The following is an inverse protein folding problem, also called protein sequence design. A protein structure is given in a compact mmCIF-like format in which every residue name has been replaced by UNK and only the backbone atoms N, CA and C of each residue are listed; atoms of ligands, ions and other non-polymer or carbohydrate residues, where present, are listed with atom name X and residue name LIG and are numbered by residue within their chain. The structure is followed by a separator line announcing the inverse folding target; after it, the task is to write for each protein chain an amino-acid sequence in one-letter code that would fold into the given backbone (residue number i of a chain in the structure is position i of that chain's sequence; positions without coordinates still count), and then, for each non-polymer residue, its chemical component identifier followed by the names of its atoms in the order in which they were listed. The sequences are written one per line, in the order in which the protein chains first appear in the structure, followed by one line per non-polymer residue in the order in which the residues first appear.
data_IF_970896106260
#
_entry.id   IF_970896106260
#
_cell.length_a   1.000
_cell.length_b   1.000
_cell.length_c   1.000
_cell.angle_alpha   90.00
_cell.angle_beta   90.00
_cell.angle_gamma   90.00
#
_symmetry.space_group_name_H-M   'P 1'
#
loop_
_entity.id
_entity.type
_entity.pdbx_description
1 polymer ?
#
# COMPACT_ATOMS: atom_id res chain seq x y z
N UNK A 1 7.57 14.27 -25.41
CA UNK A 1 6.98 15.60 -25.81
C UNK A 1 5.83 14.87 -26.32
N UNK A 2 4.75 15.92 -27.05
CA UNK A 2 3.69 15.58 -27.22
C UNK A 2 3.83 14.93 -28.44
N UNK A 3 4.94 15.27 -29.54
CA UNK A 3 5.48 14.48 -30.62
C UNK A 3 5.64 13.08 -30.26
N UNK A 4 6.35 13.02 -29.20
CA UNK A 4 6.89 11.62 -29.33
C UNK A 4 5.71 10.58 -28.72
N UNK A 5 4.82 11.78 -27.59
CA UNK A 5 3.21 10.98 -27.23
C UNK A 5 2.43 10.23 -28.42
N UNK A 6 2.08 11.16 -29.58
CA UNK A 6 1.36 11.15 -30.76
C UNK A 6 1.95 10.09 -31.76
N UNK A 7 3.37 10.01 -32.00
CA UNK A 7 3.78 8.87 -32.45
C UNK A 7 4.28 7.43 -31.55
N UNK A 8 3.89 7.42 -30.28
CA UNK A 8 3.70 5.94 -29.12
C UNK A 8 1.91 5.74 -29.69
N UNK A 9 0.87 6.10 -30.24
CA UNK A 9 -0.35 6.18 -30.10
C UNK A 9 -0.44 6.03 -31.43
N UNK A 10 0.22 6.29 -32.91
CA UNK A 10 0.29 5.51 -34.07
C UNK A 10 0.69 4.12 -33.89
N UNK A 11 2.11 3.76 -32.93
CA UNK A 11 2.39 2.65 -33.13
C UNK A 11 1.68 1.74 -32.17
N UNK A 12 0.69 1.87 -31.23
CA UNK A 12 -0.11 1.22 -30.78
C UNK A 12 -1.61 0.74 -31.53
N UNK A 13 -1.93 1.63 -32.47
CA UNK A 13 -2.73 1.52 -33.48
C UNK A 13 -1.93 0.49 -34.46
N UNK A 14 -1.10 0.40 -34.90
CA UNK A 14 -0.42 -0.19 -36.06
C UNK A 14 -0.11 -1.44 -35.48
N UNK A 15 -0.07 -1.86 -33.58
CA UNK A 15 0.14 -2.91 -33.33
C UNK A 15 1.52 -3.97 -33.27
N UNK A 16 1.95 -2.72 -33.34
CA UNK A 16 3.80 -2.39 -33.13
C UNK A 16 4.25 -2.12 -31.44
N UNK A 17 2.95 -1.19 -30.59
CA UNK A 17 3.42 -1.13 -29.35
C UNK A 17 2.34 -1.38 -28.31
N UNK A 18 2.63 -2.47 -27.46
CA UNK A 18 1.84 -2.70 -26.54
C UNK A 18 1.91 -1.82 -25.45
N UNK A 19 0.16 -1.84 -24.92
CA UNK A 19 0.10 -1.15 -23.33
C UNK A 19 -0.42 -1.58 -22.78
N UNK A 20 0.58 -1.94 -21.28
CA UNK A 20 -0.24 -3.06 -20.10
C UNK A 20 0.21 -2.24 -18.89
N UNK A 21 -0.89 -2.89 -17.67
CA UNK A 21 -0.21 -2.80 -16.53
C UNK A 21 -1.53 -2.33 -15.94
N UNK A 22 -2.43 -1.73 -16.14
CA UNK A 22 -3.95 -1.77 -15.51
C UNK A 22 -4.37 -0.96 -14.94
N UNK A 23 -3.34 -0.73 -13.93
CA UNK A 23 -3.23 0.88 -12.63
C UNK A 23 -2.79 1.91 -13.40
N UNK A 24 -2.92 2.91 -12.47
CA UNK A 24 -2.82 4.33 -12.73
C UNK A 24 -1.20 4.35 -12.62
N UNK A 25 -0.66 3.51 -11.83
CA UNK A 25 0.83 3.75 -11.77
C UNK A 25 1.01 2.21 -10.73
N UNK A 26 2.35 2.05 -10.88
CA UNK A 26 2.62 0.93 -10.09
C UNK A 26 2.81 1.38 -8.49
N UNK A 27 1.22 1.46 -7.76
CA UNK A 27 1.38 1.69 -6.58
C UNK A 27 1.22 0.46 -5.73
N UNK A 28 2.18 0.87 -3.82
CA UNK A 28 2.76 -0.05 -3.21
C UNK A 28 0.91 -0.55 -2.94
N UNK A 29 1.07 -2.33 -2.76
CA UNK A 29 0.26 -2.85 -1.95
C UNK A 29 -0.11 -3.75 -0.60
N UNK A 30 0.73 -2.85 0.10
CA UNK A 30 0.52 -3.11 1.56
C UNK A 30 0.19 -1.83 2.39
N UNK A 31 0.52 -0.94 1.94
CA UNK A 31 0.34 0.86 2.85
C UNK A 31 -1.37 1.36 2.05
N UNK A 32 -1.87 1.30 1.01
CA UNK A 32 -2.88 1.67 0.29
C UNK A 32 -4.42 1.10 0.73
N UNK A 33 -5.48 2.00 0.84
CA UNK A 33 -6.41 1.33 1.23
C UNK A 33 -7.12 0.68 -0.14
N UNK A 34 -8.17 -0.63 0.19
CA UNK A 34 -8.91 -1.37 -1.19
C UNK A 34 -9.82 -0.25 -1.91
N UNK A 35 -10.08 1.08 -1.56
CA UNK A 35 -10.66 2.01 -2.14
C UNK A 35 -9.78 2.54 -3.17
N UNK A 36 -8.78 2.96 -2.57
CA UNK A 36 -7.38 3.29 -3.16
C UNK A 36 -6.92 2.45 -4.90
N UNK A 37 -6.80 1.10 -4.03
CA UNK A 37 -6.89 -0.16 -5.48
C UNK A 37 -7.87 -0.20 -6.11
N UNK A 38 -9.19 0.27 -5.86
CA UNK A 38 -10.22 0.29 -7.23
C UNK A 38 -9.92 1.48 -7.78
N UNK A 39 -9.61 2.47 -7.30
CA UNK A 39 -9.21 4.08 -7.80
C UNK A 39 -7.88 3.62 -9.02
N UNK A 40 -7.00 3.12 -8.55
CA UNK A 40 -5.75 2.97 -9.42
C UNK A 40 -6.23 1.77 -10.86
N UNK A 41 -7.14 1.06 -10.68
CA UNK A 41 -7.60 0.32 -11.86
C UNK A 41 -8.46 1.30 -12.33
N UNK A 42 -9.58 1.72 -11.91
CA UNK A 42 -10.61 2.71 -12.43
C UNK A 42 -9.97 3.97 -13.13
N UNK A 43 -8.92 4.79 -12.92
CA UNK A 43 -7.99 5.86 -13.29
C UNK A 43 -7.48 5.07 -14.42
N UNK A 44 -6.40 4.00 -14.42
CA UNK A 44 -5.42 3.55 -14.81
C UNK A 44 -6.33 2.73 -16.14
N UNK A 45 -7.39 1.97 -16.10
CA UNK A 45 -8.55 1.29 -17.39
C UNK A 45 -8.90 2.16 -18.15
N UNK A 46 -9.22 3.39 -17.73
CA UNK A 46 -10.16 4.43 -18.04
C UNK A 46 -9.00 5.22 -19.10
N UNK A 47 -7.92 4.97 -18.72
CA UNK A 47 -6.77 6.52 -19.64
C UNK A 47 -6.29 5.21 -20.40
N UNK A 48 -6.19 3.97 -20.31
CA UNK A 48 -5.75 2.79 -21.26
C UNK A 48 -7.31 2.80 -22.70
N UNK A 49 -8.16 2.74 -21.94
CA UNK A 49 -9.37 3.54 -23.06
C UNK A 49 -9.84 4.29 -23.48
N UNK A 50 -9.57 5.24 -22.92
CA UNK A 50 -9.73 6.41 -23.93
C UNK A 50 -8.62 6.87 -24.54
N UNK A 51 -7.31 6.25 -24.02
CA UNK A 51 -5.86 7.23 -25.03
C UNK A 51 -5.93 6.10 -26.47
N UNK A 52 -6.09 4.96 -25.98
CA UNK A 52 -5.68 3.87 -26.71
C UNK A 52 -6.58 2.74 -27.15
N UNK A 53 -7.88 3.17 -26.96
CA UNK A 53 -8.88 2.14 -27.19
C UNK A 53 -8.54 0.57 -26.81
N UNK A 54 -7.95 0.31 -25.27
CA UNK A 54 -7.20 -0.81 -24.75
C UNK A 54 -8.20 -0.98 -23.60
N UNK A 55 -8.49 -2.16 -23.77
CA UNK A 55 -9.15 -2.89 -21.97
C UNK A 55 -7.76 -3.77 -21.47
N UNK A 56 -7.04 -3.22 -20.53
CA UNK A 56 -6.02 -4.44 -19.97
C UNK A 56 -6.37 -5.56 -19.11
N UNK A 57 -6.27 -6.48 -18.73
CA UNK A 57 -6.62 -7.81 -18.10
C UNK A 57 -5.50 -8.19 -17.23
N UNK A 58 -4.27 -7.37 -17.18
CA UNK A 58 -2.95 -8.42 -16.75
C UNK A 58 -2.89 -7.17 -16.04
N UNK A 59 -2.09 -7.44 -14.58
CA UNK A 59 -1.43 -6.39 -14.02
C UNK A 59 -0.06 -6.33 -14.28
N UNK A 60 0.69 -5.77 -14.41
CA UNK A 60 1.94 -5.53 -14.33
C UNK A 60 3.20 -4.54 -13.16
N UNK A 61 3.40 -5.62 -12.15
CA UNK A 61 3.77 -4.90 -10.78
C UNK A 61 5.02 -5.36 -10.82
N UNK A 62 6.29 -5.21 -11.22
CA UNK A 62 7.42 -6.32 -11.47
C UNK A 62 8.41 -5.78 -9.93
N UNK A 63 8.34 -4.65 -10.02
CA UNK A 63 9.08 -3.74 -8.58
C UNK A 63 8.60 -3.39 -6.95
N UNK A 64 7.00 -3.85 -7.11
CA UNK A 64 6.33 -3.52 -5.96
C UNK A 64 6.78 -4.42 -4.18
N UNK A 65 6.51 -4.18 -3.38
CA UNK A 65 6.99 -4.20 -1.92
C UNK A 65 6.60 -5.33 -1.41
N UNK A 66 5.65 -6.39 -2.09
CA UNK A 66 4.51 -6.96 -1.62
C UNK A 66 3.30 -6.54 -1.75
N UNK A 67 2.27 -7.91 -1.49
CA UNK A 67 1.01 -7.73 -2.11
C UNK A 67 0.20 -8.43 -1.50
N UNK A 68 -0.34 -7.80 -0.97
CA UNK A 68 -1.87 -7.94 -0.06
C UNK A 68 -2.67 -9.28 -0.53
N UNK A 69 -3.21 -9.96 0.78
CA UNK A 69 -3.65 -11.25 0.55
C UNK A 69 -5.32 -10.85 -0.36
N UNK A 70 -5.77 -9.11 0.00
CA UNK A 70 -6.50 -8.93 -0.60
C UNK A 70 -7.18 -8.50 -1.97
N UNK A 71 -5.71 -8.48 -2.66
CA UNK A 71 -5.57 -8.33 -4.07
C UNK A 71 -5.89 -8.98 -5.47
N UNK A 72 -5.89 -10.30 -4.76
CA UNK A 72 -6.99 -11.31 -5.83
C UNK A 72 -8.29 -11.09 -5.90
N UNK A 73 -8.98 -10.73 -5.02
CA UNK A 73 -10.89 -10.29 -4.48
C UNK A 73 -10.68 -8.69 -5.47
N UNK A 74 -9.89 -7.94 -5.42
CA UNK A 74 -9.91 -6.52 -6.26
C UNK A 74 -9.33 -6.66 -7.68
N UNK A 75 -8.78 -7.57 -7.58
CA UNK A 75 -8.49 -7.68 -9.13
C UNK A 75 -8.89 -8.27 -9.95
N UNK A 76 -10.07 -9.69 -9.90
CA UNK A 76 -11.16 -10.21 -10.45
C UNK A 76 -11.96 -9.03 -10.96
N UNK A 77 -12.55 -8.64 -9.29
CA UNK A 77 -13.55 -7.46 -9.19
C UNK A 77 -13.45 -6.23 -10.54
N UNK A 78 -11.89 -6.01 -10.63
CA UNK A 78 -11.53 -5.03 -11.50
C UNK A 78 -11.67 -5.63 -13.39
N UNK A 79 -11.47 -7.08 -13.76
CA UNK A 79 -11.54 -7.63 -14.55
C UNK A 79 -9.95 -7.97 -14.86
N UNK A 80 -9.11 -7.89 -13.85
CA UNK A 80 -7.89 -8.55 -13.88
C UNK A 80 -8.09 -10.01 -13.51
N UNK A 81 -6.82 -10.93 -14.51
CA UNK A 81 -7.16 -11.92 -14.23
C UNK A 81 -5.74 -12.78 -14.48
N UNK A 82 -4.65 -12.35 -14.92
CA UNK A 82 -3.52 -12.19 -14.68
C UNK A 82 -2.26 -11.32 -14.01
N UNK A 83 -1.43 -11.77 -13.48
CA UNK A 83 -0.83 -10.91 -11.98
C UNK A 83 0.86 -10.82 -12.58
N UNK A 84 1.34 -10.14 -12.96
CA UNK A 84 3.05 -10.57 -13.25
C UNK A 84 4.16 -9.46 -11.94
N UNK A 85 4.71 -10.43 -11.55
CA UNK A 85 5.92 -9.33 -10.37
C UNK A 85 7.16 -10.00 -10.60
N UNK A 86 8.33 -9.48 -9.98
CA UNK A 86 9.69 -10.49 -9.86
C UNK A 86 10.07 -10.14 -8.47
N UNK A 87 9.87 -8.43 -7.66
CA UNK A 87 10.23 -8.45 -6.59
C UNK A 87 10.48 -9.39 -5.62
N UNK A 88 9.48 -10.12 -5.30
CA UNK A 88 9.55 -11.19 -4.13
C UNK A 88 10.44 -12.49 -4.09
N UNK A 89 11.01 -12.71 -5.45
CA UNK A 89 12.78 -13.15 -5.50
C UNK A 89 13.33 -12.93 -4.34
N UNK A 90 13.40 -10.97 -3.95
CA UNK A 90 14.32 -10.19 -3.32
C UNK A 90 14.53 -11.41 -1.99
N UNK A 91 13.52 -12.02 -1.32
CA UNK A 91 13.54 -12.44 0.30
C UNK A 91 14.98 -13.20 0.17
N UNK A 92 15.47 -12.52 1.59
CA UNK A 92 16.51 -13.51 2.01
C UNK A 92 16.34 -14.82 2.67
N UNK A 93 15.43 -14.90 3.84
CA UNK A 93 15.24 -16.14 4.18
C UNK A 93 13.89 -17.12 3.50
N UNK A 94 12.68 -16.17 3.12
CA UNK A 94 11.51 -17.16 2.65
C UNK A 94 11.39 -16.93 1.19
N UNK A 95 12.07 -17.63 0.54
CA UNK A 95 12.14 -17.39 -1.05
C UNK A 95 10.48 -18.10 -1.17
N UNK A 96 9.83 -17.64 -2.62
CA UNK A 96 8.69 -17.71 -3.11
C UNK A 96 9.09 -19.36 -4.07
N UNK A 97 8.72 -20.42 -3.89
CA UNK A 97 8.74 -21.68 -4.40
C UNK A 97 8.41 -21.90 -5.89
N UNK A 98 7.66 -21.27 -6.21
CA UNK A 98 6.85 -20.79 -7.64
C UNK A 98 7.32 -19.64 -8.44
N UNK A 99 7.33 -20.26 -9.38
CA UNK A 99 7.74 -18.67 -10.52
C UNK A 99 6.05 -19.02 -11.35
N UNK A 100 5.05 -20.12 -11.57
CA UNK A 100 3.67 -19.77 -12.24
C UNK A 100 3.04 -20.60 -10.75
N UNK A 101 1.35 -20.29 -10.77
CA UNK A 101 1.11 -20.45 -9.26
C UNK A 101 -0.55 -19.70 -9.57
N UNK A 102 -1.75 -20.54 -9.36
CA UNK A 102 -3.05 -19.75 -8.92
C UNK A 102 -2.76 -19.29 -7.75
N UNK A 103 -2.69 -17.53 -7.44
CA UNK A 103 -2.89 -16.92 -6.12
C UNK A 103 -4.64 -16.68 -6.08
N UNK A 104 -4.94 -17.22 -4.78
CA UNK A 104 -6.04 -17.10 -3.92
C UNK A 104 -5.76 -16.41 -2.88
N UNK A 105 -7.11 -15.18 -3.14
CA UNK A 105 -7.67 -14.23 -2.17
C UNK A 105 -8.12 -14.48 -1.06
N UNK A 106 -8.64 -13.66 -0.37
CA UNK A 106 -9.17 -14.14 1.04
C UNK A 106 -10.46 -14.20 0.87
N UNK A 107 -11.25 -14.00 -0.10
CA UNK A 107 -12.63 -14.25 -0.33
C UNK A 107 -12.88 -15.65 -1.42
N UNK A 108 -11.28 -16.10 -1.83
CA UNK A 108 -11.45 -17.56 -2.59
C UNK A 108 -11.48 -17.15 -4.24
N UNK A 109 -11.52 -16.19 -5.12
CA UNK A 109 -11.15 -15.28 -6.14
C UNK A 109 -9.60 -15.79 -5.94
N UNK A 110 -9.59 -16.42 -7.34
CA UNK A 110 -8.75 -16.88 -8.17
C UNK A 110 -8.06 -15.79 -9.31
N UNK A 111 -6.29 -15.70 -9.09
CA UNK A 111 -5.65 -14.78 -10.24
C UNK A 111 -4.73 -15.84 -10.58
N UNK A 112 -4.39 -15.79 -11.97
CA UNK A 112 -3.06 -16.60 -12.32
C UNK A 112 -1.89 -15.29 -12.34
N UNK A 113 -0.87 -16.40 -11.79
CA UNK A 113 0.56 -15.43 -11.53
C UNK A 113 1.70 -15.90 -12.19
N UNK A 114 2.21 -15.16 -12.90
CA UNK A 114 3.73 -15.38 -13.48
C UNK A 114 4.90 -14.03 -12.71
N UNK A 115 5.42 -14.83 -12.46
CA UNK A 115 6.78 -13.93 -11.94
C UNK A 115 8.27 -14.04 -12.86
N UNK A 116 8.54 -13.03 -13.27
CA UNK A 116 9.85 -12.77 -14.08
C UNK A 116 10.88 -13.47 -13.42
N UNK A 117 11.58 -14.12 -14.27
CA UNK A 117 12.38 -14.87 -14.07
C UNK A 117 14.09 -14.67 -14.49
N UNK A 118 14.09 -13.45 -14.90
CA UNK A 118 15.48 -12.89 -15.66
C UNK A 118 16.42 -12.94 -14.65
N UNK A 119 17.26 -13.92 -14.75
CA UNK A 119 18.70 -13.63 -14.14
C UNK A 119 19.95 -14.00 -15.02
N UNK A 120 21.35 -13.23 -14.61
CA UNK A 120 22.30 -13.96 -15.05
C UNK A 120 23.17 -15.30 -14.09
N UNK A 121 23.46 -16.02 -15.53
CA UNK A 121 24.06 -17.50 -14.55
C UNK A 121 25.42 -16.77 -14.66
N UNK A 122 26.25 -15.80 -14.89
CA UNK A 122 27.35 -15.07 -14.51
C UNK A 122 27.78 -14.52 -13.68
N UNK A 123 26.31 -14.11 -13.13
CA UNK A 123 27.21 -13.38 -11.93
C UNK A 123 27.40 -14.06 -10.48
N UNK A 124 28.56 -13.87 -10.38
CA UNK A 124 29.06 -14.43 -9.07
C UNK A 124 28.54 -13.54 -7.70
N UNK A 125 28.01 -14.16 -6.45
CA UNK A 125 28.13 -13.06 -5.14
C UNK A 125 29.23 -13.01 -5.43
N UNK A 126 29.64 -10.77 -4.78
CA UNK A 126 30.78 -11.11 -4.31
C UNK A 126 31.37 -11.03 -2.68
N UNK A 127 29.57 -10.81 -2.10
CA UNK A 127 30.15 -11.53 -1.08
C UNK A 127 29.05 -11.92 -0.21
N UNK A 128 28.29 -12.29 1.23
CA UNK A 128 27.31 -12.74 1.47
C UNK A 128 26.25 -12.01 1.08
N UNK A 129 25.90 -10.57 1.18
CA UNK A 129 25.00 -9.78 0.99
C UNK A 129 24.85 -9.94 -0.65
N UNK A 130 25.48 -10.02 -1.65
CA UNK A 130 25.46 -10.37 -3.10
C UNK A 130 24.35 -11.80 -2.87
N UNK A 131 23.38 -11.88 -2.72
CA UNK A 131 22.47 -13.18 -2.85
C UNK A 131 21.82 -12.65 -3.96
N UNK A 132 22.37 -11.77 -4.75
CA UNK A 132 22.24 -11.50 -6.41
C UNK A 132 21.82 -12.75 -7.09
N UNK A 133 22.50 -13.82 -6.89
CA UNK A 133 22.91 -15.14 -7.72
C UNK A 133 21.39 -15.62 -8.21
N UNK A 134 20.68 -15.56 -6.71
CA UNK A 134 19.11 -15.97 -6.86
C UNK A 134 18.14 -15.25 -7.04
N UNK A 135 18.54 -13.74 -7.45
CA UNK A 135 17.50 -12.56 -7.37
C UNK A 135 17.18 -12.79 -8.76
N UNK A 136 15.74 -12.53 -9.01
CA UNK A 136 14.85 -12.06 -10.48
C UNK A 136 14.78 -10.42 -10.86
N UNK A 137 15.09 -10.35 -11.97
CA UNK A 137 15.17 -8.96 -12.34
C UNK A 137 14.08 -8.36 -13.29
N UNK A 138 13.58 -7.27 -13.36
CA UNK A 138 12.59 -7.35 -14.12
C UNK A 138 12.98 -6.15 -15.68
N UNK A 139 14.62 -6.08 -15.71
CA UNK A 139 15.55 -5.45 -16.62
C UNK A 139 16.70 -6.08 -16.59
N UNK A 140 16.91 -7.03 -17.88
CA UNK A 140 17.49 -7.72 -17.94
C UNK A 140 18.26 -7.37 -19.64
N UNK A 141 19.73 -7.90 -19.50
CA UNK A 141 20.30 -8.36 -20.79
C UNK A 141 19.48 -9.00 -21.44
N UNK A 142 19.43 -8.81 -23.06
CA UNK A 142 19.24 -10.02 -23.85
C UNK A 142 20.48 -10.85 -24.29
N UNK A 143 21.25 -11.05 -23.82
CA UNK A 143 22.43 -12.37 -23.82
C UNK A 143 22.42 -13.70 -23.63
N UNK A 144 23.39 -14.87 -24.03
CA UNK A 144 23.14 -15.88 -23.84
C UNK A 144 23.14 -15.87 -22.01
N UNK A 145 24.06 -15.57 -21.27
CA UNK A 145 24.34 -15.62 -19.86
C UNK A 145 22.62 -15.15 -19.36
N UNK A 146 21.82 -14.77 -19.79
CA UNK A 146 20.49 -14.15 -19.23
C UNK A 146 19.76 -15.21 -19.14
N UNK A 147 19.55 -15.51 -21.07
CA UNK A 147 18.76 -16.61 -21.61
C UNK A 147 18.99 -17.69 -20.80
N UNK A 148 20.14 -17.89 -20.93
CA UNK A 148 20.52 -19.56 -19.51
C UNK A 148 19.76 -19.13 -18.48
N UNK A 149 20.37 -18.35 -17.67
CA UNK A 149 20.26 -18.09 -16.17
C UNK A 149 19.05 -17.99 -16.10
N UNK A 150 17.51 -17.63 -16.85
CA UNK A 150 16.44 -17.27 -16.49
C UNK A 150 15.71 -19.01 -16.71
N UNK A 151 16.30 -19.55 -18.18
CA UNK A 151 15.92 -20.69 -18.59
C UNK A 151 16.03 -21.91 -17.03
N UNK A 152 17.63 -21.72 -16.69
CA UNK A 152 18.01 -22.38 -14.96
C UNK A 152 17.02 -21.76 -13.91
N UNK A 153 16.82 -21.10 -13.97
CA UNK A 153 16.01 -20.78 -12.34
C UNK A 153 14.36 -20.98 -12.45
N UNK A 154 13.79 -21.01 -13.57
CA UNK A 154 12.62 -21.06 -13.91
C UNK A 154 12.11 -22.85 -13.47
N UNK A 155 11.50 -22.55 -12.24
CA UNK A 155 11.46 -23.65 -11.77
C UNK A 155 9.83 -24.89 -12.39
N UNK A 156 8.78 -24.37 -12.76
CA UNK A 156 8.01 -25.24 -13.30
C UNK A 156 8.20 -26.05 -15.04
N UNK A 157 9.25 -26.28 -15.17
CA UNK A 157 9.77 -27.09 -16.41
C UNK A 157 8.95 -27.74 -17.02
N UNK A 158 8.57 -29.06 -15.99
CA UNK A 158 7.30 -30.29 -16.40
C UNK A 158 6.44 -29.63 -16.42
N UNK A 159 5.44 -28.25 -16.67
CA UNK A 159 4.06 -27.94 -17.18
C UNK A 159 4.67 -26.90 -18.31
N UNK A 160 5.51 -25.83 -17.96
CA UNK A 160 6.14 -25.18 -19.17
C UNK A 160 7.07 -25.38 -19.22
N UNK A 161 7.86 -25.41 -20.83
CA UNK A 161 9.28 -25.18 -21.24
C UNK A 161 9.87 -23.89 -21.69
N UNK A 162 8.81 -22.88 -21.56
CA UNK A 162 9.06 -21.38 -21.78
C UNK A 162 9.19 -20.23 -20.28
N UNK A 163 9.78 -19.68 -20.79
CA UNK A 163 9.64 -18.49 -19.51
C UNK A 163 9.87 -16.76 -20.61
N UNK A 164 9.74 -15.92 -19.56
CA UNK A 164 9.68 -14.82 -20.15
C UNK A 164 10.39 -14.01 -19.32
N UNK A 165 11.91 -13.08 -20.41
CA UNK A 165 12.61 -12.13 -19.74
C UNK A 165 12.09 -10.83 -20.19
N UNK A 166 12.39 -9.77 -19.83
CA UNK A 166 12.49 -8.51 -20.28
C UNK A 166 13.61 -7.59 -20.22
N UNK A 167 13.81 -6.82 -21.25
CA UNK A 167 15.24 -6.77 -21.79
C UNK A 167 15.37 -4.81 -22.31
N UNK A 168 16.44 -4.47 -22.35
CA UNK A 168 15.90 -2.85 -21.85
C UNK A 168 16.97 -2.41 -20.90
N UNK A 169 16.51 -0.89 -20.69
CA UNK A 169 16.97 -0.10 -19.57
C UNK A 169 15.79 -0.09 -18.70
N UNK A 170 16.13 -0.82 -17.51
CA UNK A 170 15.11 -0.07 -16.56
C UNK A 170 15.65 1.20 -15.67
N UNK A 171 14.90 1.15 -14.39
CA UNK A 171 15.19 2.21 -13.52
C UNK A 171 15.29 3.73 -13.68
N UNK A 172 16.31 3.61 -14.84
CA UNK A 172 17.24 4.91 -15.10
C UNK A 172 15.99 5.54 -17.01
N UNK A 173 15.11 4.44 -17.51
CA UNK A 173 14.91 4.51 -18.25
C UNK A 173 15.65 4.33 -19.90
N UNK A 174 15.11 3.99 -20.62
CA UNK A 174 15.92 3.63 -22.15
C UNK A 174 15.42 2.57 -23.12
N UNK A 175 15.20 2.12 -24.32
CA UNK A 175 15.48 1.32 -24.82
C UNK A 175 16.14 -0.09 -25.36
N UNK A 176 16.12 -1.19 -25.68
CA UNK A 176 17.01 -2.06 -26.53
C UNK A 176 18.14 -1.26 -27.20
N UNK A 177 19.31 -2.00 -26.72
CA UNK A 177 20.17 -1.45 -27.46
C UNK A 177 20.76 -2.61 -29.15
N UNK A 178 21.57 -2.10 -29.74
CA UNK A 178 21.71 -2.76 -30.77
C UNK A 178 22.25 -4.20 -30.55
N UNK A 179 23.13 -4.59 -29.66
CA UNK A 179 23.33 -5.25 -29.29
C UNK A 179 22.73 -6.75 -28.93
N UNK A 180 21.89 -6.46 -28.11
CA UNK A 180 20.68 -6.95 -27.44
C UNK A 180 19.98 -7.69 -28.18
N UNK A 181 19.63 -6.82 -29.72
CA UNK A 181 18.90 -7.20 -30.98
C UNK A 181 19.84 -8.04 -31.39
N UNK A 182 20.84 -8.06 -31.47
CA UNK A 182 21.79 -9.25 -32.49
C UNK A 182 22.36 -10.34 -31.61
N UNK A 183 22.28 -10.01 -30.35
CA UNK A 183 22.47 -11.20 -29.84
C UNK A 183 20.95 -12.39 -30.08
N UNK A 184 20.01 -11.49 -29.99
CA UNK A 184 18.59 -12.09 -30.22
C UNK A 184 18.46 -12.80 -31.73
N UNK A 185 19.61 -12.33 -32.45
CA UNK A 185 19.12 -12.47 -33.88
C UNK A 185 19.77 -13.61 -33.64
N UNK A 186 21.30 -14.36 -33.09
CA UNK A 186 22.04 -15.03 -33.26
C UNK A 186 21.31 -16.41 -31.87
N UNK A 187 20.72 -16.26 -31.35
CA UNK A 187 20.01 -17.07 -29.80
C UNK A 187 18.92 -17.75 -30.77
N UNK A 188 18.10 -17.62 -31.71
CA UNK A 188 16.82 -17.48 -31.99
C UNK A 188 16.71 -18.62 -33.53
N UNK A 189 18.22 -18.65 -33.49
CA UNK A 189 18.91 -19.48 -34.50
C UNK A 189 19.14 -20.73 -34.25
N UNK A 190 19.35 -20.83 -32.37
CA UNK A 190 19.91 -22.09 -32.09
C UNK A 190 21.32 -21.99 -31.63
N UNK A 191 21.61 -21.99 -30.37
CA UNK A 191 23.46 -22.17 -29.80
C UNK A 191 23.03 -23.28 -29.06
N UNK A 192 24.15 -24.14 -29.04
CA UNK A 192 24.45 -25.15 -28.17
C UNK A 192 24.29 -24.88 -26.39
N UNK A 193 23.40 -25.31 -26.05
CA UNK A 193 23.47 -24.82 -24.63
C UNK A 193 22.19 -24.11 -24.41
N UNK A 194 21.84 -22.94 -25.15
CA UNK A 194 21.06 -21.94 -24.87
C UNK A 194 20.05 -21.93 -24.97
N UNK A 195 19.00 -21.87 -24.75
CA UNK A 195 17.53 -21.50 -24.81
C UNK A 195 17.26 -20.84 -25.85
N UNK A 196 16.26 -20.93 -27.09
CA UNK A 196 16.05 -20.53 -28.36
C UNK A 196 15.17 -19.33 -27.86
N UNK A 197 15.45 -17.63 -28.38
CA UNK A 197 14.70 -16.71 -28.04
C UNK A 197 13.63 -16.18 -29.06
N UNK A 198 12.61 -16.01 -28.44
CA UNK A 198 11.52 -15.06 -29.27
C UNK A 198 11.09 -13.66 -29.34
N UNK A 199 11.20 -12.56 -29.38
CA UNK A 199 10.67 -11.71 -29.02
C UNK A 199 9.31 -11.82 -29.67
N UNK A 200 8.41 -11.49 -28.81
CA UNK A 200 6.67 -10.98 -28.65
C UNK A 200 6.27 -10.20 -27.67
N UNK A 201 5.39 -9.90 -27.82
CA UNK A 201 4.24 -9.29 -26.79
C UNK A 201 4.26 -9.81 -25.44
N UNK A 202 4.29 -9.13 -24.12
CA UNK A 202 3.70 -9.60 -22.94
C UNK A 202 2.64 -10.12 -23.33
N UNK A 203 1.34 -9.45 -23.11
CA UNK A 203 0.61 -10.23 -22.97
C UNK A 203 0.45 -11.66 -24.02
N UNK A 204 0.38 -11.54 -25.32
CA UNK A 204 0.44 -12.40 -25.81
C UNK A 204 1.12 -13.83 -25.29
N UNK A 205 2.18 -13.66 -24.65
CA UNK A 205 2.92 -14.42 -23.78
C UNK A 205 2.02 -14.97 -22.92
N UNK A 206 2.01 -14.31 -21.96
CA UNK A 206 0.91 -14.50 -20.60
C UNK A 206 0.02 -15.64 -20.94
N UNK A 207 -1.55 -15.19 -21.62
CA UNK A 207 -2.11 -15.25 -22.09
C UNK A 207 -2.38 -16.65 -22.55
N UNK A 208 -0.78 -16.58 -23.49
CA UNK A 208 -0.78 -18.09 -23.60
C UNK A 208 -0.30 -19.36 -22.70
N UNK A 209 0.46 -18.63 -21.45
CA UNK A 209 0.67 -19.85 -20.55
C UNK A 209 -0.42 -19.83 -19.61
N UNK A 210 -0.87 -18.42 -19.65
CA UNK A 210 -2.49 -18.87 -18.60
C UNK A 210 -3.43 -19.88 -19.08
N UNK A 211 -4.03 -19.71 -20.27
CA UNK A 211 -4.43 -20.96 -20.85
C UNK A 211 -4.25 -22.45 -20.67
N UNK A 212 -2.79 -22.31 -20.60
CA UNK A 212 -2.14 -23.51 -21.23
C UNK A 212 -2.53 -24.16 -19.41
N UNK A 213 -1.95 -23.32 -18.34
CA UNK A 213 -1.57 -23.73 -16.94
C UNK A 213 -2.91 -23.13 -15.83
N UNK A 214 -4.15 -22.38 -16.09
CA UNK A 214 -4.19 -21.82 -14.51
C UNK A 214 -5.49 -23.31 -14.58
N UNK A 215 -5.85 -23.96 -15.19
CA UNK A 215 -6.51 -25.26 -14.86
C UNK A 215 -6.36 -26.75 -15.00
N UNK A 216 -4.71 -26.82 -14.85
CA UNK A 216 -3.89 -28.02 -14.88
C UNK A 216 -3.64 -28.01 -13.07
N UNK A 217 -4.04 -29.37 -13.04
CA UNK A 217 -3.88 -29.87 -11.37
C UNK A 217 -3.15 -29.58 -10.68
N UNK A 218 -2.30 -29.80 -11.45
CA UNK A 218 -0.58 -29.60 -10.76
C UNK A 218 0.27 -28.32 -10.62
N UNK A 219 -0.78 -27.34 -10.86
CA UNK A 219 -0.09 -26.26 -11.16
C UNK A 219 -0.53 -25.62 -9.59
N UNK A 220 0.43 -25.02 -8.82
CA UNK A 220 0.51 -24.36 -7.44
C UNK A 220 -0.51 -23.40 -7.22
N UNK A 221 -1.05 -23.36 -5.86
CA UNK A 221 -1.80 -23.17 -5.22
C UNK A 221 -1.28 -22.17 -4.21
N UNK A 222 -1.39 -20.77 -4.17
CA UNK A 222 -0.79 -19.89 -3.29
C UNK A 222 -2.18 -19.71 -2.92
N UNK A 223 -2.18 -19.22 -1.14
CA UNK A 223 -3.31 -18.70 -0.48
C UNK A 223 -2.59 -17.19 0.64
N UNK A 224 -3.01 -16.66 0.64
CA UNK A 224 -2.38 -15.52 1.34
C UNK A 224 -1.66 -14.25 1.08
N UNK A 225 -0.93 -13.07 1.29
CA UNK A 225 -0.09 -12.44 1.01
C UNK A 225 1.33 -13.02 0.35
N UNK A 226 1.73 -12.34 -0.67
CA UNK A 226 2.97 -12.24 -1.44
C UNK A 226 3.87 -11.32 -0.57
N UNK A 227 4.74 -12.03 0.46
CA UNK A 227 5.58 -11.14 1.66
C UNK A 227 6.75 -10.93 0.97
N UNK A 228 7.38 -10.02 1.33
CA UNK A 228 8.46 -9.25 0.66
C UNK A 228 9.25 -8.71 2.53
N UNK A 229 10.09 -9.76 2.74
CA UNK A 229 11.03 -9.51 4.24
C UNK A 229 11.76 -8.05 4.21
N UNK A 230 12.59 -8.28 2.87
CA UNK A 230 14.14 -7.64 2.25
C UNK A 230 13.36 -5.64 2.52
N UNK A 231 11.92 -5.46 2.53
CA UNK A 231 11.86 -3.92 2.54
C UNK A 231 10.40 -3.67 3.84
N UNK A 232 10.82 -4.59 5.03
CA UNK A 232 10.28 -4.81 5.78
C UNK A 232 10.08 -2.93 6.58
N UNK A 233 11.72 -1.75 6.61
CA UNK A 233 11.52 -0.65 7.12
C UNK A 233 10.54 0.35 6.13
N UNK A 234 10.09 0.21 4.96
CA UNK A 234 9.03 0.75 4.21
C UNK A 234 7.77 1.42 4.91
N UNK A 235 7.36 0.11 5.41
CA UNK A 235 5.96 0.31 6.57
C UNK A 235 6.35 1.08 7.91
N UNK A 236 7.37 2.07 7.92
CA UNK A 236 7.42 2.80 8.89
C UNK A 236 8.03 4.34 8.41
N UNK A 237 9.15 4.26 7.58
CA UNK A 237 9.70 5.31 7.07
C UNK A 237 8.91 6.16 6.51
N UNK A 238 9.43 7.42 6.61
CA UNK A 238 8.57 8.84 6.62
C UNK A 238 7.10 8.90 6.80
N UNK A 239 6.84 8.27 8.26
CA UNK A 239 5.77 8.32 8.32
C UNK A 239 4.67 9.41 8.51
N UNK A 240 5.17 10.57 8.51
CA UNK A 240 4.35 11.59 7.56
C UNK A 240 3.40 11.39 6.41
N UNK A 241 4.56 10.73 5.39
CA UNK A 241 3.75 10.77 4.15
C UNK A 241 2.55 9.59 4.06
N UNK A 242 2.74 8.48 5.22
CA UNK A 242 1.76 7.02 5.24
C UNK A 242 0.26 8.02 6.02
N UNK A 243 0.74 8.85 7.15
CA UNK A 243 -0.73 9.77 7.10
C UNK A 243 -1.47 10.76 6.64
N UNK A 244 -0.83 11.59 6.01
CA UNK A 244 -1.04 12.02 5.06
C UNK A 244 -1.94 11.47 3.76
N UNK A 245 -1.32 10.16 3.34
CA UNK A 245 -2.37 8.96 2.36
C UNK A 245 -3.59 9.06 3.17
N UNK A 246 -3.35 8.17 4.49
CA UNK A 246 -4.70 7.81 4.93
C UNK A 246 -5.64 9.13 5.21
N UNK A 247 -5.07 10.02 5.85
CA UNK A 247 -6.18 11.36 6.02
C UNK A 247 -6.26 11.80 4.69
N UNK A 248 -5.78 11.35 3.23
CA UNK A 248 -6.76 11.67 2.61
C UNK A 248 -7.55 11.07 1.65
N UNK A 249 -7.24 9.99 1.98
CA UNK A 249 -8.29 8.62 1.53
C UNK A 249 -9.42 8.79 2.59
N UNK A 250 -9.58 8.91 3.49
CA UNK A 250 -11.05 9.26 4.49
C UNK A 250 -11.69 10.56 3.85
N UNK A 251 -11.06 11.34 3.52
CA UNK A 251 -11.31 12.72 3.49
C UNK A 251 -12.10 12.96 1.80
N UNK A 252 -11.24 12.11 0.98
CA UNK A 252 -11.97 11.69 -0.20
C UNK A 252 -13.24 11.09 -0.25
N UNK A 253 -13.53 10.00 0.31
CA UNK A 253 -14.65 9.25 0.27
C UNK A 253 -15.36 9.60 1.27
N UNK A 254 -15.36 10.60 2.18
CA UNK A 254 -16.31 11.43 3.05
C UNK A 254 -16.92 12.69 2.12
N UNK A 255 -16.12 12.93 1.07
CA UNK A 255 -15.99 14.35 0.26
C UNK A 255 -17.43 13.56 -0.59
N UNK A 256 -16.89 12.52 -1.47
CA UNK A 256 -17.49 12.02 -2.36
C UNK A 256 -19.61 11.53 -1.81
N UNK A 257 -19.30 11.10 -0.63
CA UNK A 257 -20.75 10.35 -0.12
C UNK A 257 -20.99 11.32 0.25
N UNK A 258 -20.73 12.51 1.16
CA UNK A 258 -21.70 13.76 1.84
C UNK A 258 -22.10 14.77 -0.21
N UNK A 259 -21.08 14.52 -1.06
CA UNK A 259 -22.05 15.28 -2.11
C UNK A 259 -22.77 14.55 -2.70
N UNK A 260 -22.86 13.57 -2.88
CA UNK A 260 -23.56 12.66 -3.45
C UNK A 260 -24.95 12.81 -2.78
N UNK A 261 -24.95 12.91 -1.90
CA UNK A 261 -26.27 12.81 -0.76
C UNK A 261 -26.88 14.47 -0.69
N UNK A 262 -26.00 15.51 -0.58
CA UNK A 262 -25.78 16.52 -0.65
C UNK A 262 -26.94 16.95 -2.40
N UNK A 263 -25.93 16.08 -3.41
CA UNK A 263 -26.89 16.44 -5.03
C UNK A 263 -28.30 15.99 -5.16
N UNK A 264 -28.26 14.94 -4.06
CA UNK A 264 -30.26 14.19 -3.77
C UNK A 264 -30.74 14.77 -3.33
N UNK A 265 -30.47 15.16 -2.31
CA UNK A 265 -31.22 15.95 -0.93
C UNK A 265 -31.77 17.07 -1.60
N UNK A 266 -30.87 17.92 -2.13
CA UNK A 266 -30.83 19.38 -2.01
C UNK A 266 -30.39 20.40 -3.43
N UNK A 267 -30.00 19.31 -4.69
CA UNK A 267 -29.73 19.76 -5.58
C UNK A 267 -28.50 20.39 -5.54
N UNK A 268 -27.48 20.13 -4.58
CA UNK A 268 -26.02 20.55 -4.66
C UNK A 268 -25.21 20.70 -6.03
N UNK A 269 -24.26 21.07 -6.46
CA UNK A 269 -23.27 20.40 -7.39
C UNK A 269 -22.59 19.47 -6.99
N UNK A 270 -22.23 18.68 -7.60
CA UNK A 270 -21.46 17.22 -7.27
C UNK A 270 -19.80 17.88 -7.63
N UNK A 271 -18.92 17.94 -7.52
CA UNK A 271 -17.81 18.86 -8.03
C UNK A 271 -16.75 17.94 -8.48
N UNK A 272 -17.17 17.08 -9.46
CA UNK A 272 -16.07 16.10 -9.82
C UNK A 272 -15.32 15.98 -10.21
N UNK A 273 -14.67 17.27 -10.88
CA UNK A 273 -13.45 17.87 -11.65
C UNK A 273 -12.55 17.80 -10.26
N UNK A 274 -12.88 18.34 -9.60
CA UNK A 274 -11.92 18.72 -8.65
C UNK A 274 -11.91 17.35 -7.21
N UNK A 275 -13.00 16.17 -7.20
CA UNK A 275 -12.27 15.32 -6.81
C UNK A 275 -11.27 14.16 -7.52
N UNK A 276 -11.66 14.55 -8.65
CA UNK A 276 -10.83 13.60 -9.85
C UNK A 276 -9.21 13.72 -9.68
N UNK A 277 -9.21 15.65 -9.75
CA UNK A 277 -7.94 16.21 -9.86
C UNK A 277 -7.16 15.79 -8.34
N UNK A 278 -7.99 15.69 -7.33
CA UNK A 278 -7.24 15.37 -5.94
C UNK A 278 -6.98 13.71 -5.79
N UNK A 279 -7.78 13.18 -6.21
CA UNK A 279 -7.38 11.69 -6.73
C UNK A 279 -6.39 11.11 -7.39
N UNK A 280 -6.09 11.90 -8.47
CA UNK A 280 -5.06 11.70 -9.44
C UNK A 280 -3.76 12.07 -8.66
N UNK A 281 -3.52 12.74 -7.94
CA UNK A 281 -2.46 13.21 -6.74
C UNK A 281 -2.63 12.39 -5.37
N UNK A 282 -3.40 11.65 -5.08
CA UNK A 282 -3.52 10.52 -4.09
C UNK A 282 -3.01 9.74 -4.91
N UNK A 283 -3.74 9.11 -5.61
CA UNK A 283 -2.71 7.87 -6.55
C UNK A 283 -1.26 7.94 -7.34
N UNK A 284 -1.16 9.31 -7.03
CA UNK A 284 0.33 9.43 -7.82
C UNK A 284 1.54 9.27 -6.59
N UNK A 285 0.97 9.95 -5.54
CA UNK A 285 1.58 10.05 -3.99
C UNK A 285 1.79 8.23 -3.75
N UNK A 286 0.70 7.34 -4.02
CA UNK A 286 0.86 6.24 -4.26
C UNK A 286 2.15 4.98 -4.55
N UNK A 287 2.98 6.26 -5.25
CA UNK A 287 3.93 4.92 -5.96
C UNK A 287 4.75 4.18 -5.00
N UNK A 288 5.12 3.25 -5.41
CA UNK A 288 5.97 2.22 -4.87
C UNK A 288 7.31 2.34 -4.06
N UNK A 289 7.78 3.99 -4.86
CA UNK A 289 9.14 4.51 -4.53
C UNK A 289 8.48 5.78 -3.57
N UNK A 290 7.56 6.29 -3.33
CA UNK A 290 6.78 7.37 -2.81
C UNK A 290 6.64 7.00 -1.29
N UNK A 291 5.52 6.38 -1.08
CA UNK A 291 4.49 6.03 0.37
C UNK A 291 5.63 5.38 0.93
N UNK A 292 6.27 3.99 0.12
CA UNK A 292 7.25 3.34 1.49
C UNK A 292 7.97 4.62 1.83
N UNK A 293 8.39 5.55 1.56
CA UNK A 293 9.61 6.25 2.43
C UNK A 293 10.83 6.32 2.03
N UNK A 294 11.14 5.68 0.90
CA UNK A 294 12.57 5.45 0.33
C UNK A 294 13.41 6.10 -0.73
N UNK A 295 12.11 7.17 -1.23
CA UNK A 295 12.80 8.31 -2.20
C UNK A 295 13.94 9.15 -1.84
N UNK A 296 13.84 10.00 -2.66
CA UNK A 296 14.85 11.23 -2.18
C UNK A 296 14.26 12.51 -1.62
N UNK A 297 15.09 13.24 -0.91
CA UNK A 297 14.24 14.19 0.09
C UNK A 297 13.25 15.10 -0.83
N UNK A 298 13.75 15.64 -2.31
CA UNK A 298 13.01 16.67 -2.95
C UNK A 298 12.02 16.10 -3.55
N UNK A 299 11.99 14.69 -3.63
CA UNK A 299 10.41 13.54 -3.40
C UNK A 299 9.29 14.00 -2.31
N UNK A 300 9.90 14.18 -0.94
CA UNK A 300 9.24 14.08 0.13
C UNK A 300 8.22 15.87 -0.08
N UNK A 301 9.35 16.81 -0.66
CA UNK A 301 9.44 18.16 -0.05
C UNK A 301 7.54 17.81 -1.05
N UNK A 302 8.38 18.06 -2.28
CA UNK A 302 6.79 17.81 -3.53
C UNK A 302 5.81 17.04 -3.05
N UNK A 303 5.86 16.13 -2.17
CA UNK A 303 4.77 15.43 -1.75
C UNK A 303 3.75 15.85 -0.57
N UNK A 304 4.38 16.76 -0.02
CA UNK A 304 3.99 17.82 1.17
C UNK A 304 3.21 18.66 0.32
N UNK A 305 3.78 19.45 -0.69
CA UNK A 305 2.97 20.28 -1.52
C UNK A 305 1.97 19.87 -2.24
N UNK A 306 2.04 18.62 -2.82
CA UNK A 306 0.80 17.55 -3.27
C UNK A 306 -0.18 17.12 -2.29
N UNK A 307 0.14 16.86 -1.27
CA UNK A 307 -0.95 16.84 -0.15
C UNK A 307 -1.63 17.79 0.55
N UNK A 308 -0.88 18.92 0.29
CA UNK A 308 -1.46 20.39 0.89
C UNK A 308 -2.65 20.66 -0.56
N UNK A 309 -2.80 20.53 -1.24
CA UNK A 309 -3.20 20.84 -2.66
C UNK A 309 -4.77 19.39 -1.99
N UNK A 310 -3.94 18.62 -2.09
CA UNK A 310 -5.58 17.60 -1.66
C UNK A 310 -6.60 17.97 -1.02
N UNK A 311 -5.41 18.14 0.39
CA UNK A 311 -6.32 18.93 1.54
C UNK A 311 -7.24 19.99 1.41
N UNK A 312 -6.95 20.82 0.58
CA UNK A 312 -7.35 22.13 -0.07
C UNK A 312 -8.47 21.54 -0.68
N UNK A 313 -8.19 21.20 -1.79
CA UNK A 313 -9.60 20.59 -3.13
C UNK A 313 -10.66 19.69 -2.22
N UNK A 314 -10.25 18.84 -1.28
CA UNK A 314 -11.13 17.71 -0.56
C UNK A 314 -11.98 18.38 0.33
N UNK A 315 -11.21 19.06 1.09
CA UNK A 315 -11.66 20.21 2.70
C UNK A 315 -12.75 20.97 2.12
N UNK A 316 -12.53 21.62 0.85
CA UNK A 316 -13.64 22.58 0.33
C UNK A 316 -14.87 21.46 -0.32
N UNK A 317 -15.08 20.85 -0.74
CA UNK A 317 -15.74 19.97 -1.55
C UNK A 317 -16.60 19.33 -0.22
N UNK A 318 -15.58 18.64 0.92
CA UNK A 318 -16.54 18.22 2.01
C UNK A 318 -17.29 19.47 2.63
N UNK A 319 -16.84 20.81 3.13
CA UNK A 319 -17.10 21.71 3.48
C UNK A 319 -18.99 21.99 3.28
N UNK A 320 -18.63 22.18 1.65
CA UNK A 320 -19.67 22.64 1.08
C UNK A 320 -20.79 21.65 0.71
N UNK A 321 -20.58 20.53 0.67
CA UNK A 321 -21.61 19.49 1.08
C UNK A 321 -21.96 19.27 2.29
N UNK A 322 -21.41 19.64 3.38
CA UNK A 322 -21.75 19.69 4.78
C UNK A 322 -22.62 20.73 5.06
N UNK A 323 -22.55 21.72 4.28
CA UNK A 323 -23.29 23.26 4.46
C UNK A 323 -24.47 22.83 3.63
N UNK A 324 -24.69 22.72 2.56
CA UNK A 324 -26.02 22.28 1.89
C UNK A 324 -26.71 21.23 2.60
N UNK A 325 -26.00 20.24 3.22
CA UNK A 325 -27.49 19.28 4.25
C UNK A 325 -27.60 19.91 5.22
N UNK A 326 -26.60 20.37 5.76
CA UNK A 326 -27.19 21.05 7.29
C UNK A 326 -28.31 21.93 7.35
N UNK A 327 -27.80 23.37 6.09
CA UNK A 327 -28.64 24.29 5.79
C UNK A 327 -30.56 23.90 6.04
N UNK A 328 -30.21 22.53 5.56
CA UNK A 328 -31.49 21.45 5.44
C UNK A 328 -32.46 20.66 6.00
N UNK A 329 -31.44 20.54 7.60
CA UNK A 329 -32.07 20.26 8.61
C UNK A 329 -32.11 21.04 9.75
N UNK A 330 -33.33 20.73 10.15
CA UNK A 330 -33.51 21.39 11.56
C UNK A 330 -33.01 21.16 12.69
N UNK A 331 -31.63 21.98 13.21
CA UNK A 331 -30.92 21.17 14.28
C UNK A 331 -31.40 21.91 15.49
N UNK A 332 -32.09 22.81 15.71
CA UNK A 332 -32.86 23.81 17.29
C UNK A 332 -31.46 23.87 17.83
N UNK A 333 -30.71 24.28 17.49
CA UNK A 333 -29.23 24.67 18.11
C UNK A 333 -28.26 23.51 18.53
N UNK A 334 -28.61 22.66 18.23
CA UNK A 334 -27.71 20.66 18.43
C UNK A 334 -26.98 21.38 17.09
N UNK A 335 -25.77 20.28 17.55
CA UNK A 335 -24.80 19.79 16.37
C UNK A 335 -25.07 18.69 16.06
N UNK A 336 -24.98 18.40 14.02
CA UNK A 336 -25.33 17.69 13.21
C UNK A 336 -24.11 16.66 13.10
N UNK A 337 -24.12 15.43 13.67
CA UNK A 337 -23.29 14.81 13.85
C UNK A 337 -22.94 13.30 12.59
N UNK A 338 -22.58 13.41 11.36
CA UNK A 338 -22.51 12.58 10.78
C UNK A 338 -21.53 11.24 11.04
N UNK A 339 -22.63 9.86 10.46
CA UNK A 339 -21.60 8.62 10.37
C UNK A 339 -21.25 7.92 8.77
N UNK A 340 -20.24 8.26 8.64
CA UNK A 340 -19.65 7.54 7.19
C UNK A 340 -19.89 6.04 7.31
N UNK A 341 -19.78 5.02 8.15
CA UNK A 341 -19.04 4.20 8.49
C UNK A 341 -20.67 3.05 8.25
N UNK A 342 -20.74 1.96 8.17
CA UNK A 342 -21.65 0.69 7.44
C UNK A 342 -22.30 0.60 8.85
N UNK A 343 -22.11 0.74 9.91
CA UNK A 343 -22.24 0.31 11.31
C UNK A 343 -22.54 1.58 12.34
N UNK A 344 -23.44 1.29 13.25
CA UNK A 344 -23.80 2.58 14.29
C UNK A 344 -22.55 2.95 14.82
N UNK A 345 -22.67 4.22 14.94
CA UNK A 345 -21.22 5.42 15.25
C UNK A 345 -21.66 5.26 16.86
N UNK A 346 -20.16 5.68 17.73
CA UNK A 346 -20.01 6.51 18.69
C UNK A 346 -18.76 6.64 18.89
N UNK A 347 -18.32 7.90 19.57
CA UNK A 347 -17.19 8.56 19.67
C UNK A 347 -17.53 9.97 20.13
N UNK A 348 -16.22 10.25 20.34
CA UNK A 348 -15.87 11.65 20.74
C UNK A 348 -15.73 12.52 19.70
N UNK A 349 -16.37 13.53 19.04
CA UNK A 349 -16.79 14.51 17.97
C UNK A 349 -16.48 15.94 18.76
N UNK A 350 -15.44 16.79 17.89
CA UNK A 350 -15.13 18.42 18.35
C UNK A 350 -16.04 19.03 17.89
N UNK A 351 -16.60 19.71 19.39
CA UNK A 351 -17.63 20.85 19.00
C UNK A 351 -16.97 21.73 19.03
N UNK A 352 -16.52 23.26 18.46
CA UNK A 352 -16.06 24.70 18.77
C UNK A 352 -14.91 24.29 19.77
N UNK A 353 -13.70 23.45 19.91
CA UNK A 353 -12.63 23.25 20.39
C UNK A 353 -12.68 22.23 21.73
N UNK A 354 -14.33 21.98 22.07
CA UNK A 354 -14.20 21.00 23.16
C UNK A 354 -14.87 19.82 22.58
N UNK A 355 -14.43 18.55 23.44
CA UNK A 355 -15.08 17.11 22.75
C UNK A 355 -16.11 16.77 23.42
N UNK A 356 -17.29 16.36 22.45
CA UNK A 356 -18.51 16.32 23.12
C UNK A 356 -18.60 14.80 22.54
N UNK A 357 -19.24 13.62 23.42
CA UNK A 357 -19.51 12.08 22.87
C UNK A 357 -21.10 12.07 22.76
N UNK A 358 -20.35 11.09 21.76
CA UNK A 358 -22.15 10.95 20.54
C UNK A 358 -22.28 9.46 20.59
N UNK A 359 -23.68 8.99 20.49
CA UNK A 359 -24.15 7.87 20.84
C UNK A 359 -25.13 7.48 19.62
N UNK A 360 -24.93 5.98 19.31
CA UNK A 360 -26.01 5.85 18.88
C UNK A 360 -26.03 6.60 17.14
N UNK A 361 -25.21 6.84 16.85
CA UNK A 361 -25.45 7.72 15.23
C UNK A 361 -25.48 6.31 14.16
N UNK A 362 -26.54 6.65 13.86
CA UNK A 362 -27.31 5.36 12.61
C UNK A 362 -26.02 5.48 11.27
N UNK A 363 -26.04 4.08 10.76
CA UNK A 363 -25.00 3.66 9.77
C UNK A 363 -25.11 4.69 8.31
N UNK A 364 -24.35 5.61 7.59
CA UNK A 364 -24.70 6.02 6.55
C UNK A 364 -25.48 7.41 6.73
N UNK A 365 -25.63 7.54 8.37
CA UNK A 365 -26.56 8.68 8.58
C UNK A 365 -26.37 9.69 9.46
N UNK A 366 -27.05 10.40 9.86
CA UNK A 366 -26.71 11.39 11.03
C UNK A 366 -27.38 11.04 11.87
N UNK A 367 -27.08 12.35 13.16
CA UNK A 367 -27.82 12.72 14.33
C UNK A 367 -27.54 13.63 14.93
N UNK A 368 -28.86 14.60 15.38
CA UNK A 368 -28.70 15.72 15.67
C UNK A 368 -28.17 15.48 17.05
N UNK A 369 -27.37 16.21 18.04
CA UNK A 369 -27.23 16.18 19.58
C UNK A 369 -26.72 17.44 19.74
N UNK A 370 -27.48 17.50 20.90
CA UNK A 370 -27.38 18.79 22.18
C UNK A 370 -25.80 18.80 22.88
N UNK A 371 -24.95 19.68 22.30
CA UNK A 371 -23.35 19.72 23.24
C UNK A 371 -23.95 19.40 24.87
N UNK A 372 -23.51 18.53 25.53
CA UNK A 372 -23.47 18.42 27.09
C UNK A 372 -22.24 18.23 27.64
N UNK A 373 -21.58 19.28 28.07
CA UNK A 373 -19.77 18.65 28.63
C UNK A 373 -20.17 17.81 29.79
N UNK A 374 -19.51 16.42 29.41
CA UNK A 374 -19.49 15.70 30.23
C UNK A 374 -18.33 15.55 30.81
N UNK A 375 -18.60 15.49 31.99
CA UNK A 375 -17.28 15.47 32.67
C UNK A 375 -16.36 14.08 33.21
N UNK A 376 -15.27 14.02 32.41
CA UNK A 376 -14.62 12.49 32.86
C UNK A 376 -14.42 12.09 34.42
N UNK A 377 -15.21 10.77 34.33
CA UNK A 377 -15.29 9.90 35.75
C UNK A 377 -13.57 9.51 35.86
N UNK A 378 -12.87 10.06 36.79
CA UNK A 378 -11.68 9.20 36.83
C UNK A 378 -10.70 10.05 37.88
N UNK A 379 -10.09 9.33 38.72
CA UNK A 379 -9.32 9.60 39.77
C UNK A 379 -7.81 9.68 39.21
N UNK A 380 -6.78 10.17 39.50
CA UNK A 380 -5.47 9.81 39.16
C UNK A 380 -4.51 10.56 41.00
N UNK A 381 -4.17 9.70 41.56
CA UNK A 381 -3.78 9.75 42.42
C UNK A 381 -2.61 9.13 42.72
N UNK A 382 -0.98 9.31 42.82
CA UNK A 382 -0.25 8.14 43.47
C UNK A 382 0.37 7.35 41.99
N UNK A 383 0.28 7.38 40.51
CA UNK A 383 0.29 7.23 40.24
C UNK A 383 -0.31 6.23 39.65
N UNK A 384 -1.49 6.05 40.04
CA UNK A 384 -3.13 5.07 39.78
C UNK A 384 -3.92 6.12 39.16
N UNK A 385 -4.15 5.42 38.19
CA UNK A 385 -5.74 5.94 37.11
C UNK A 385 -6.95 4.77 37.85
N UNK A 386 -7.27 5.73 38.01
CA UNK A 386 -8.79 4.92 38.05
C UNK A 386 -9.66 4.89 37.39
N UNK A 387 -10.54 4.73 37.04
CA UNK A 387 -11.95 4.98 35.85
C UNK A 387 -12.95 4.34 36.56
N UNK A 388 -14.19 4.31 35.56
CA UNK A 388 -15.18 3.06 35.45
C UNK A 388 -14.87 1.84 34.85
N UNK A 389 -14.51 1.70 33.69
CA UNK A 389 -13.73 0.82 32.93
C UNK A 389 -12.42 -0.14 33.85
N UNK A 390 -10.96 0.91 34.20
CA UNK A 390 -9.88 0.55 34.41
C UNK A 390 -9.59 1.06 35.44
N UNK A 391 -8.48 -0.18 36.15
CA UNK A 391 -7.34 0.79 37.11
C UNK A 391 -6.23 0.37 36.17
N UNK A 392 -5.61 1.44 36.55
CA UNK A 392 -4.15 1.37 35.65
C UNK A 392 -3.04 2.04 36.46
N UNK A 393 -1.85 1.24 37.37
CA UNK A 393 -0.72 1.57 37.97
C UNK A 393 0.36 1.85 37.21
N UNK A 394 1.00 3.20 37.41
CA UNK A 394 1.82 3.66 36.52
C UNK A 394 3.67 3.12 37.09
N UNK A 395 4.88 2.74 36.68
CA UNK A 395 5.85 2.65 37.45
C UNK A 395 6.58 4.16 37.19
N UNK A 396 7.51 3.99 38.17
CA UNK A 396 8.22 5.36 37.96
C UNK A 396 8.62 6.27 36.64
N UNK A 397 9.01 5.23 35.46
CA UNK A 397 9.10 5.91 34.25
C UNK A 397 7.96 5.79 33.15
N UNK A 398 6.61 6.10 34.30
CA UNK A 398 5.41 6.03 33.82
C UNK A 398 4.92 5.23 32.58
N UNK A 399 5.57 3.94 32.15
CA UNK A 399 5.34 2.54 31.92
C UNK A 399 4.38 1.96 32.65
N UNK A 400 3.88 1.38 32.34
CA UNK A 400 2.11 0.47 32.94
C UNK A 400 2.90 -0.61 33.20
N UNK A 401 2.94 -0.67 34.78
CA UNK A 401 3.14 -1.85 35.56
C UNK A 401 1.76 -2.37 36.18
N UNK A 402 0.42 -2.19 36.06
CA UNK A 402 -0.48 -3.17 36.18
C UNK A 402 -1.71 -2.36 35.14
N UNK A 403 -2.58 -3.07 35.06
CA UNK A 403 -3.79 -2.89 33.81
C UNK A 403 -4.70 -4.05 33.89
N UNK A 404 -6.17 -3.23 34.84
CA UNK A 404 -6.90 -4.21 35.49
C UNK A 404 -8.15 -4.26 35.04
N UNK A 405 -8.46 -4.93 34.14
CA UNK A 405 -10.12 -4.75 33.48
C UNK A 405 -10.99 -4.96 34.43
N UNK A 406 -12.06 -3.97 35.06
CA UNK A 406 -13.08 -3.78 36.24
C UNK A 406 -13.83 -4.52 35.64
N UNK A 407 -14.41 -4.71 34.13
CA UNK A 407 -15.85 -4.96 33.54
C UNK A 407 -15.57 -6.67 33.39
N UNK A 408 -14.10 -6.98 32.69
CA UNK A 408 -13.92 -8.57 32.98
C UNK A 408 -13.39 -9.17 33.66
N UNK A 409 -13.43 -8.21 34.86
CA UNK A 409 -12.33 -8.65 36.14
C UNK A 409 -11.03 -9.71 35.76
N UNK A 410 -10.36 -9.07 35.14
CA UNK A 410 -9.16 -9.52 34.62
C UNK A 410 -8.23 -8.57 34.65
N UNK A 411 -6.42 -9.20 34.97
CA UNK A 411 -5.32 -8.46 34.70
C UNK A 411 -5.31 -8.42 33.15
N UNK A 412 -4.63 -7.96 32.42
CA UNK A 412 -4.92 -7.76 31.23
C UNK A 412 -2.90 -7.52 30.45
N UNK A 413 -1.92 -7.80 31.66
CA UNK A 413 -0.83 -7.72 32.12
C UNK A 413 -0.52 -9.70 32.36
N UNK A 414 0.34 -9.70 31.73
CA UNK A 414 0.97 -10.83 32.84
C UNK A 414 1.60 -10.65 34.07
N UNK A 415 1.92 -11.23 35.19
CA UNK A 415 2.70 -11.11 36.21
C UNK A 415 4.02 -10.88 35.71
N UNK A 416 4.39 -9.64 36.28
CA UNK A 416 5.77 -9.08 35.92
C UNK A 416 5.92 -8.70 34.68
N UNK A 417 4.61 -8.64 33.66
CA UNK A 417 4.84 -7.61 32.51
C UNK A 417 4.62 -5.99 33.27
N UNK A 418 5.25 -5.76 32.06
CA UNK A 418 5.22 -4.13 31.37
C UNK A 418 4.44 -3.78 30.59
N UNK A 419 3.66 -2.64 29.79
CA UNK A 419 3.03 -2.03 28.87
C UNK A 419 3.68 -0.88 28.84
N UNK A 420 3.21 -0.24 27.61
CA UNK A 420 4.02 1.27 27.58
C UNK A 420 5.26 1.51 27.59
N UNK A 421 6.12 0.54 27.44
CA UNK A 421 8.04 0.56 27.43
C UNK A 421 8.24 1.19 26.26
N UNK A 422 9.29 2.37 26.46
CA UNK A 422 9.50 3.04 25.15
C UNK A 422 11.23 2.10 24.99
N UNK A 423 11.41 1.36 24.17
CA UNK A 423 12.44 0.67 23.65
C UNK A 423 13.48 1.30 22.13
N UNK A 424 14.15 1.79 21.82
CA UNK A 424 15.27 1.48 20.75
C UNK A 424 16.39 0.50 20.69
N UNK A 425 16.60 0.51 19.67
CA UNK A 425 17.29 -0.16 18.95
C UNK A 425 18.03 0.14 18.05
N UNK A 426 19.42 -0.79 17.97
CA UNK A 426 20.25 0.11 16.91
C UNK A 426 20.12 -0.97 15.80
N UNK A 427 19.71 0.12 14.58
CA UNK A 427 19.54 -0.60 13.47
C UNK A 427 20.48 -0.45 12.44
N UNK A 428 21.15 -1.37 12.35
CA UNK A 428 22.02 -1.58 11.11
C UNK A 428 21.68 -2.58 10.18
N UNK A 429 21.56 -1.96 9.01
CA UNK A 429 21.09 -2.89 7.63
C UNK A 429 22.24 -2.88 7.35
N UNK A 430 22.56 -4.05 6.52
CA UNK A 430 23.90 -3.95 5.38
C UNK A 430 23.80 -3.40 4.31
N UNK A 431 22.63 -2.71 4.04
CA UNK A 431 22.39 -2.39 2.40
C UNK A 431 20.94 -1.52 3.07
N UNK A 432 21.16 -0.48 2.22
CA UNK A 432 19.41 -0.04 1.96
C UNK A 432 18.57 0.07 3.12
N UNK A 433 19.11 0.63 4.00
CA UNK A 433 18.79 1.05 5.72
C UNK A 433 17.36 1.93 5.04
N UNK A 434 16.39 2.65 4.23
CA UNK A 434 15.13 2.52 3.92
C UNK A 434 14.30 1.82 4.47
N UNK A 435 14.97 0.40 3.39
CA UNK A 435 14.10 -1.10 2.64
C UNK A 435 14.23 -1.29 3.72
N UNK A 436 15.51 -2.20 4.58
CA UNK A 436 15.84 -3.14 5.40
C UNK A 436 15.84 -2.77 6.70
N UNK A 437 15.32 -3.49 7.40
CA UNK A 437 14.89 -3.70 8.92
C UNK A 437 15.24 -5.29 8.76
N UNK A 438 17.19 -4.92 9.04
CA UNK A 438 17.65 -6.34 9.39
C UNK A 438 17.04 -7.72 10.85
N UNK A 439 17.13 -8.89 11.11
CA UNK A 439 16.67 -9.27 11.97
C UNK A 439 17.26 -9.23 13.26
N UNK A 440 18.65 -8.34 13.01
CA UNK A 440 19.74 -8.60 14.03
C UNK A 440 19.59 -6.72 14.88
N UNK A 441 18.11 -6.72 14.61
CA UNK A 441 18.28 -4.96 15.34
C UNK A 441 17.77 -5.63 16.61
N UNK A 442 17.00 -6.98 17.05
CA UNK A 442 16.93 -7.37 18.36
C UNK A 442 17.95 -7.34 19.05
N UNK A 443 19.65 -7.45 18.72
CA UNK A 443 20.29 -7.97 19.26
C UNK A 443 20.83 -6.72 20.64
N UNK A 444 20.63 -6.02 20.05
CA UNK A 444 20.64 -4.27 20.99
C UNK A 444 19.87 -3.41 21.20
N UNK A 445 19.59 -3.46 22.69
CA UNK A 445 17.70 -2.78 22.83
C UNK A 445 17.91 -1.48 23.77
N UNK A 446 17.57 -0.89 24.26
CA UNK A 446 17.57 0.42 24.91
C UNK A 446 16.32 0.91 25.47
N UNK A 447 15.73 0.65 26.44
CA UNK A 447 14.97 0.80 27.54
C UNK A 447 15.16 2.58 27.81
N UNK A 448 13.90 3.39 27.04
CA UNK A 448 14.03 4.65 27.39
C UNK A 448 12.99 5.04 28.58
N UNK A 449 13.77 5.11 29.77
CA UNK A 449 13.16 4.99 31.32
C UNK A 449 13.42 6.01 31.87
N UNK A 450 14.29 7.42 31.42
CA UNK A 450 14.57 8.48 31.84
C UNK A 450 13.38 9.84 32.26
N UNK A 451 12.75 10.18 32.94
CA UNK A 451 12.17 11.12 33.00
C UNK A 451 12.38 12.73 33.22
N UNK A 452 12.39 13.52 32.48
CA UNK A 452 12.90 14.75 32.60
C UNK A 452 11.90 15.61 33.62
N UNK A 453 10.48 15.07 33.26
CA UNK A 453 8.91 16.13 33.46
C UNK A 453 7.98 15.40 33.13
N UNK A 454 6.75 15.58 34.04
CA UNK A 454 5.52 15.34 33.57
C UNK A 454 4.85 16.58 33.77
N UNK A 455 3.41 16.66 32.73
CA UNK A 455 2.67 17.46 32.75
C UNK A 455 1.50 16.74 32.62
N UNK A 456 0.32 17.29 33.53
CA UNK A 456 -0.47 16.90 33.35
C UNK A 456 -1.57 17.46 32.56
N UNK A 457 -2.80 17.62 31.96
CA UNK A 457 -3.98 18.12 31.23
C UNK A 457 -5.04 17.24 31.80
N UNK A 458 -6.07 18.26 31.87
CA UNK A 458 -7.56 17.80 31.88
C UNK A 458 -8.69 18.88 31.39
N UNK A 459 -8.83 18.55 29.87
CA UNK A 459 -9.97 19.47 29.20
C UNK A 459 -11.35 18.70 29.51
N UNK A 460 -11.48 18.32 30.84
CA UNK A 460 -13.12 17.99 30.91
C UNK A 460 -13.27 16.53 30.69
N UNK A 461 -13.40 16.04 29.28
CA UNK A 461 -13.38 14.95 29.14
C UNK A 461 -12.24 13.93 28.84
N UNK A 462 -11.25 14.54 28.62
CA UNK A 462 -9.99 14.04 28.69
C UNK A 462 -9.37 14.42 29.94
N UNK A 463 -8.20 13.20 29.99
CA UNK A 463 -7.58 13.64 31.28
C UNK A 463 -5.93 12.59 30.46
N UNK A 464 -5.13 13.35 30.37
CA UNK A 464 -3.76 12.45 30.29
C UNK A 464 -2.85 13.49 30.52
N UNK A 465 -1.58 12.33 30.77
CA UNK A 465 -0.24 12.99 31.24
C UNK A 465 0.76 12.90 29.91
N UNK A 466 1.66 14.22 29.61
CA UNK A 466 2.65 14.01 28.97
C UNK A 466 3.96 13.49 30.01
N UNK A 467 4.90 12.66 29.12
CA UNK A 467 5.66 12.42 29.95
C UNK A 467 6.99 13.08 29.01
N UNK A 468 7.87 14.14 28.96
CA UNK A 468 9.12 14.13 28.52
C UNK A 468 9.89 12.99 28.95
N UNK A 469 10.65 12.96 28.27
CA UNK A 469 12.17 11.94 28.29
C UNK A 469 13.25 12.51 27.74
N UNK A 470 14.21 12.09 28.09
CA UNK A 470 15.25 12.01 27.46
C UNK A 470 16.02 10.54 26.90
N UNK A 471 16.32 10.86 25.44
CA UNK A 471 16.93 10.07 24.56
C UNK A 471 18.39 9.96 24.32
#
# INVERSE_FOLDING_TARGET
SPETYAEVKKLVEQGRFEVEGGMWLEADCNLISGESFVRQFMFGKRFFKEEFDKENHILWLPDVFGYSAAMPQILKKCGIDTFVTSKISWNEFNRMPYDNFNWYGIDGSKVFTAFLTAQDLLRQPKDFADNHHIVTVYTSGLNPSYAKGSYVRYEPKELNSNTIITFGHGDGGGGPEDSQLEYHERMKKGLPGIPRTKIEFAGDYLDRIRTKLEDDPRLPKWVGELYLEFHRGTYTSIAKNKKNNRKSEFLYENAELLSCMAKLLTGHEYEQKKLNEGWKIILLNQFHDIIPGSSIKPVYDKSDEDYAVVFEKGGSVLKSAKKAITDNIGTDGGVLVFNPNSFAGFGAVEVDGEAVYAENIPPKGYKVIKPEKVKADYTFKDKILETKYYTVEFADDYSIKRLYDKLNRREVLRDGGRANVIEAYEDYPYQYDAWELSNYYEDKMYEINSVEGTENFDEGERFGIIVKRKF
#
